data_IF_549685532377
#
_entry.id   IF_549685532377
#
_cell.length_a   1.000
_cell.length_b   1.000
_cell.length_c   1.000
_cell.angle_alpha   90.00
_cell.angle_beta   90.00
_cell.angle_gamma   90.00
#
_symmetry.space_group_name_H-M   'P 1'
#
loop_
_entity.id
_entity.type
_entity.pdbx_description
1 polymer ?
#
# COMPACT_ATOMS: atom_id res chain seq x y z
N UNK A 1 -4.67 -8.54 10.64
CA UNK A 1 -4.01 -8.14 9.35
C UNK A 1 -4.11 -6.38 9.30
N UNK A 2 -3.09 -6.01 8.61
CA UNK A 2 -2.88 -4.27 8.54
C UNK A 2 -3.65 -4.37 7.38
N UNK A 3 -4.67 -4.36 7.48
CA UNK A 3 -6.32 -4.21 6.93
C UNK A 3 -6.11 -2.66 6.20
N UNK A 4 -5.08 -2.31 5.76
CA UNK A 4 -4.62 -0.88 4.80
C UNK A 4 -5.55 -1.32 4.09
N UNK A 5 -6.50 -0.61 3.22
CA UNK A 5 -7.09 -0.53 1.98
C UNK A 5 -6.06 0.61 1.35
N UNK A 6 -4.93 0.51 0.84
CA UNK A 6 -4.55 1.51 0.52
C UNK A 6 -5.29 1.40 -1.30
N UNK A 7 -6.05 2.36 -1.24
CA UNK A 7 -7.14 2.70 -2.37
C UNK A 7 -6.14 3.47 -3.23
N UNK A 8 -6.01 2.49 -4.56
CA UNK A 8 -4.92 3.26 -5.63
C UNK A 8 -5.97 3.83 -6.14
N UNK A 9 -6.57 5.21 -6.27
CA UNK A 9 -7.49 5.74 -6.93
C UNK A 9 -7.15 5.14 -8.09
N UNK A 10 -7.85 5.10 -8.40
CA UNK A 10 -8.11 4.33 -10.05
C UNK A 10 -7.74 5.60 -10.93
N UNK A 11 -6.21 5.96 -11.89
CA UNK A 11 -6.87 6.76 -12.71
C UNK A 11 -7.90 6.19 -13.49
N UNK A 12 -8.85 6.83 -14.03
CA UNK A 12 -9.83 6.83 -15.08
C UNK A 12 -8.93 6.43 -16.33
N UNK A 13 -8.63 5.69 -16.77
CA UNK A 13 -7.70 5.56 -17.64
C UNK A 13 -8.59 5.38 -19.04
N UNK A 14 -9.88 6.00 -19.68
CA UNK A 14 -11.09 6.19 -20.61
C UNK A 14 -10.27 5.74 -21.51
N UNK A 15 -10.49 4.57 -22.28
CA UNK A 15 -9.45 4.27 -23.51
C UNK A 15 -10.34 4.70 -24.86
N UNK A 16 -10.41 5.90 -25.66
CA UNK A 16 -11.07 6.35 -27.07
C UNK A 16 -10.50 4.80 -27.78
N UNK A 17 -11.45 4.42 -28.52
CA UNK A 17 -10.56 3.78 -29.89
C UNK A 17 -10.71 4.56 -31.21
N UNK A 18 -9.63 5.26 -31.77
CA UNK A 18 -9.90 5.72 -32.55
C UNK A 18 -10.28 5.55 -33.87
N UNK A 19 -11.19 4.93 -34.90
CA UNK A 19 -11.34 3.98 -35.72
C UNK A 19 -10.86 5.23 -37.15
N UNK A 20 -10.14 5.89 -37.01
CA UNK A 20 -9.87 6.91 -38.05
C UNK A 20 -9.14 6.01 -39.51
N UNK A 21 -8.56 6.35 -40.20
CA UNK A 21 -8.03 5.44 -41.25
C UNK A 21 -8.72 3.65 -41.83
N UNK A 22 -9.80 3.64 -40.40
CA UNK A 22 -9.81 1.60 -41.34
C UNK A 22 -10.85 2.12 -42.58
N UNK A 23 -10.83 1.02 -43.10
CA UNK A 23 -11.88 0.96 -44.27
C UNK A 23 -13.17 -0.18 -43.77
N UNK A 24 -14.60 0.25 -43.99
CA UNK A 24 -15.32 -0.31 -43.80
C UNK A 24 -15.86 -1.14 -45.13
N UNK A 25 -15.64 -2.79 -45.14
CA UNK A 25 -15.27 -3.33 -45.94
C UNK A 25 -16.63 -4.48 -45.98
N UNK A 26 -18.09 -3.61 -46.42
CA UNK A 26 -19.78 -4.47 -46.37
C UNK A 26 -19.38 -5.83 -47.30
N UNK A 27 -19.83 -6.93 -47.06
CA UNK A 27 -19.97 -7.85 -47.96
C UNK A 27 -21.19 -8.00 -48.95
N UNK A 28 -20.39 -8.49 -50.53
CA UNK A 28 -21.30 -7.80 -50.85
C UNK A 28 -22.79 -7.96 -51.52
N UNK A 29 -23.23 -9.17 -50.73
CA UNK A 29 -24.52 -9.60 -50.24
C UNK A 29 -25.73 -9.03 -49.23
N UNK A 30 -24.86 -8.14 -48.78
CA UNK A 30 -25.76 -7.38 -47.29
C UNK A 30 -26.39 -6.51 -47.52
N UNK A 31 -27.64 -6.42 -47.74
CA UNK A 31 -28.45 -5.77 -48.47
C UNK A 31 -29.43 -4.62 -46.96
N UNK A 32 -28.31 -3.77 -46.07
CA UNK A 32 -28.95 -3.66 -44.80
C UNK A 32 -29.03 -2.21 -44.11
N UNK A 33 -28.18 -1.43 -44.88
CA UNK A 33 -28.29 0.04 -44.71
C UNK A 33 -29.18 0.86 -45.98
N UNK A 34 -30.45 1.11 -45.43
CA UNK A 34 -31.84 1.66 -45.75
C UNK A 34 -31.79 2.70 -44.96
N UNK A 35 -31.72 3.87 -45.67
CA UNK A 35 -32.41 5.40 -44.95
C UNK A 35 -34.15 5.18 -45.20
N UNK A 36 -34.83 5.45 -44.77
CA UNK A 36 -36.26 5.92 -45.25
C UNK A 36 -36.20 7.19 -44.85
N UNK A 37 -37.13 7.93 -45.87
CA UNK A 37 -37.61 9.50 -46.14
C UNK A 37 -39.10 9.70 -46.19
N UNK A 38 -39.97 10.40 -45.06
CA UNK A 38 -41.50 10.44 -45.72
C UNK A 38 -41.45 12.38 -45.77
N UNK A 39 -41.94 12.86 -47.15
CA UNK A 39 -42.46 14.25 -47.53
C UNK A 39 -43.65 14.24 -47.12
N UNK A 40 -44.04 15.28 -46.38
CA UNK A 40 -45.84 15.67 -46.58
C UNK A 40 -45.68 16.73 -47.76
N UNK A 41 -46.31 17.16 -48.55
CA UNK A 41 -46.89 18.36 -49.77
C UNK A 41 -48.20 18.44 -48.81
N UNK A 42 -48.32 19.49 -48.13
CA UNK A 42 -49.70 20.17 -47.85
C UNK A 42 -50.15 21.13 -48.90
N UNK A 43 -51.42 21.03 -49.58
CA UNK A 43 -51.71 22.24 -50.74
C UNK A 43 -52.74 23.71 -49.69
N UNK A 44 -52.87 24.68 -50.33
CA UNK A 44 -53.68 25.42 -49.49
C UNK A 44 -55.29 25.25 -50.23
N UNK A 45 -55.61 25.04 -49.12
CA UNK A 45 -57.69 25.01 -49.22
C UNK A 45 -57.94 26.08 -49.91
N UNK A 46 -57.52 27.47 -49.92
CA UNK A 46 -57.83 28.86 -50.34
C UNK A 46 -57.37 29.37 -51.74
N UNK A 47 -56.59 28.53 -52.69
CA UNK A 47 -56.45 28.98 -53.65
C UNK A 47 -56.25 27.80 -54.61
N UNK A 48 -56.96 28.46 -56.11
CA UNK A 48 -56.99 27.60 -56.73
C UNK A 48 -55.65 27.48 -57.87
N UNK A 49 -55.05 26.20 -57.87
CA UNK A 49 -53.85 25.88 -58.42
C UNK A 49 -54.22 24.74 -59.93
N UNK A 50 -53.68 25.26 -60.95
CA UNK A 50 -53.31 23.87 -61.72
C UNK A 50 -51.86 23.41 -61.86
N UNK A 51 -52.17 21.87 -61.98
CA UNK A 51 -51.00 21.22 -61.72
C UNK A 51 -51.00 20.37 -63.47
N UNK A 52 -49.64 20.55 -64.03
CA UNK A 52 -50.03 20.24 -65.18
C UNK A 52 -49.18 18.38 -65.30
N UNK A 53 -49.19 17.47 -66.65
CA UNK A 53 -48.57 16.30 -66.39
C UNK A 53 -47.03 16.39 -66.09
N UNK A 54 -46.57 17.72 -66.84
CA UNK A 54 -45.11 17.87 -67.05
C UNK A 54 -44.63 18.49 -65.34
N UNK A 55 -45.29 18.69 -64.32
CA UNK A 55 -45.04 19.13 -63.46
C UNK A 55 -44.07 17.95 -62.36
N UNK A 56 -42.99 18.40 -61.81
CA UNK A 56 -41.79 17.10 -60.92
C UNK A 56 -41.79 17.99 -59.58
N UNK A 57 -41.80 17.06 -58.72
CA UNK A 57 -41.45 17.72 -57.56
C UNK A 57 -39.55 16.95 -57.23
N UNK A 58 -39.01 17.68 -57.27
CA UNK A 58 -37.24 17.36 -57.16
C UNK A 58 -36.92 17.16 -55.15
N UNK A 59 -36.67 16.37 -54.54
CA UNK A 59 -36.73 16.66 -53.17
C UNK A 59 -35.02 15.98 -52.97
N UNK A 60 -33.90 16.84 -52.87
CA UNK A 60 -32.50 16.18 -52.69
C UNK A 60 -32.27 16.53 -51.33
N UNK A 61 -32.13 15.70 -50.83
CA UNK A 61 -31.83 14.80 -49.45
C UNK A 61 -30.40 15.24 -49.17
N UNK A 62 -29.75 16.21 -48.27
CA UNK A 62 -28.34 16.00 -48.41
C UNK A 62 -28.01 15.63 -46.72
N UNK A 63 -27.30 14.39 -46.31
CA UNK A 63 -27.19 13.60 -45.26
C UNK A 63 -25.23 14.04 -45.05
N UNK A 64 -25.39 15.17 -44.18
CA UNK A 64 -24.04 15.74 -43.67
C UNK A 64 -23.44 15.06 -42.12
N UNK A 65 -22.72 14.66 -41.60
CA UNK A 65 -22.16 14.30 -40.72
C UNK A 65 -22.79 13.40 -39.68
N UNK A 66 -22.48 12.25 -40.91
CA UNK A 66 -23.02 10.58 -40.27
C UNK A 66 -22.25 10.35 -39.31
N UNK A 67 -22.26 9.84 -38.10
CA UNK A 67 -21.29 8.98 -37.41
C UNK A 67 -21.95 7.70 -36.96
N UNK A 68 -20.93 6.65 -37.07
CA UNK A 68 -21.46 5.40 -36.42
C UNK A 68 -21.64 5.33 -34.67
N UNK A 69 -22.50 4.97 -34.22
CA UNK A 69 -22.54 4.60 -32.90
C UNK A 69 -21.72 3.32 -32.30
N UNK A 70 -22.02 2.47 -33.11
CA UNK A 70 -21.12 1.12 -32.91
C UNK A 70 -21.68 0.59 -34.28
N UNK A 71 -20.14 -0.49 -34.43
CA UNK A 71 -19.50 -1.23 -35.56
C UNK A 71 -19.74 -2.68 -34.92
N UNK A 72 -20.44 -3.85 -35.80
CA UNK A 72 -19.77 -4.92 -35.27
C UNK A 72 -19.23 -5.87 -36.66
N UNK A 73 -18.75 -6.55 -36.26
CA UNK A 73 -17.57 -7.13 -38.12
C UNK A 73 -16.43 -7.71 -36.90
N UNK A 74 -15.64 -8.04 -38.04
CA UNK A 74 -14.12 -8.54 -37.95
C UNK A 74 -13.32 -7.35 -38.22
N UNK A 75 -12.56 -6.66 -36.94
CA UNK A 75 -12.33 -5.43 -36.36
C UNK A 75 -11.00 -6.18 -36.43
N UNK A 76 -9.55 -5.36 -37.29
CA UNK A 76 -8.32 -5.16 -37.47
C UNK A 76 -7.91 -4.89 -35.60
N UNK A 77 -6.94 -5.61 -35.30
CA UNK A 77 -6.58 -5.37 -33.98
C UNK A 77 -6.36 -4.00 -33.75
N UNK A 78 -6.61 -2.88 -32.43
CA UNK A 78 -5.78 -1.79 -32.20
C UNK A 78 -4.85 -1.92 -30.97
N UNK A 79 -3.69 -1.27 -31.20
CA UNK A 79 -2.76 -0.96 -29.99
C UNK A 79 -3.30 0.39 -29.39
N UNK A 80 -3.42 0.33 -27.76
CA UNK A 80 -3.56 1.52 -27.13
C UNK A 80 -2.56 1.79 -26.04
N UNK A 81 -2.09 2.93 -26.21
CA UNK A 81 -1.47 3.03 -24.95
C UNK A 81 -1.68 3.35 -23.55
N UNK A 82 -2.01 2.50 -22.49
CA UNK A 82 -1.68 3.12 -21.53
C UNK A 82 -1.31 4.12 -20.50
N UNK A 83 -1.61 5.67 -20.29
CA UNK A 83 -1.25 6.61 -19.21
C UNK A 83 -0.61 6.07 -18.22
N UNK A 84 0.46 6.98 -17.73
CA UNK A 84 0.96 5.91 -16.32
C UNK A 84 0.29 6.64 -15.53
N UNK A 85 -0.61 5.60 -14.72
CA UNK A 85 -1.28 5.94 -13.35
C UNK A 85 -0.43 5.82 -12.41
N UNK A 86 0.20 7.10 -11.20
CA UNK A 86 0.97 6.80 -9.82
C UNK A 86 0.03 7.24 -8.57
N UNK A 87 0.32 6.59 -7.93
CA UNK A 87 -0.19 6.55 -6.62
C UNK A 87 0.87 6.57 -5.82
N UNK A 88 0.60 7.38 -4.59
CA UNK A 88 1.87 7.99 -3.43
C UNK A 88 1.01 6.51 -2.28
N UNK A 89 1.91 6.18 -1.38
CA UNK A 89 2.08 5.60 -0.66
C UNK A 89 2.41 6.04 1.08
N UNK A 90 1.82 5.53 1.95
CA UNK A 90 2.13 6.39 3.13
C UNK A 90 3.26 5.34 3.28
N UNK A 91 4.49 5.81 3.99
CA UNK A 91 5.44 5.57 4.44
C UNK A 91 5.20 4.19 5.37
N UNK A 92 5.57 3.08 5.11
CA UNK A 92 5.50 2.72 6.49
C UNK A 92 6.06 2.74 7.26
N UNK A 93 5.73 2.88 8.92
CA UNK A 93 6.61 3.01 10.10
C UNK A 93 8.11 2.71 10.28
N UNK A 94 8.71 3.87 10.51
CA UNK A 94 10.45 3.42 10.90
C UNK A 94 10.39 2.45 11.99
N UNK A 95 9.92 1.89 12.87
CA UNK A 95 9.57 0.95 13.82
C UNK A 95 9.47 -0.27 13.14
N UNK A 96 9.20 -0.84 11.98
CA UNK A 96 9.26 -1.29 11.03
C UNK A 96 10.25 -2.11 10.18
N UNK A 97 11.31 -1.03 10.39
CA UNK A 97 12.75 -1.32 9.60
C UNK A 97 13.09 -2.61 9.92
N UNK A 98 13.59 -3.83 8.99
CA UNK A 98 14.47 -4.83 9.14
C UNK A 98 13.23 -5.89 9.17
N UNK A 99 11.79 -5.39 9.26
CA UNK A 99 10.93 -6.12 8.86
C UNK A 99 10.25 -6.34 7.76
N UNK A 100 10.78 -7.63 6.69
CA UNK A 100 10.14 -7.42 5.24
C UNK A 100 8.91 -8.59 5.11
N UNK A 101 7.89 -8.18 4.39
CA UNK A 101 6.95 -8.92 4.40
C UNK A 101 7.20 -10.32 3.66
N UNK A 102 6.47 -11.68 4.09
CA UNK A 102 7.07 -12.36 3.57
C UNK A 102 5.53 -12.66 2.36
N UNK A 103 4.79 -12.42 2.41
CA UNK A 103 3.13 -12.78 1.70
C UNK A 103 2.69 -11.34 1.46
N UNK A 104 2.32 -10.74 0.51
CA UNK A 104 1.58 -9.90 -0.13
C UNK A 104 1.00 -10.06 -1.40
N UNK A 105 -0.55 -10.39 -1.25
CA UNK A 105 -1.15 -9.92 -2.52
C UNK A 105 -1.52 -8.97 -2.89
N UNK A 106 -1.54 -8.77 -4.41
CA UNK A 106 -1.43 -7.54 -5.38
C UNK A 106 -2.38 -7.80 -6.26
N UNK A 107 -3.56 -7.57 -6.79
CA UNK A 107 -4.28 -7.69 -7.81
C UNK A 107 -4.63 -6.29 -8.54
N UNK A 108 -4.98 -6.60 -10.06
CA UNK A 108 -6.00 -5.69 -10.67
C UNK A 108 -6.79 -6.60 -11.12
N UNK A 109 -8.18 -5.45 -10.77
CA UNK A 109 -9.09 -6.17 -11.71
C UNK A 109 -9.81 -5.16 -12.50
N UNK A 110 -10.14 -5.61 -13.55
CA UNK A 110 -10.41 -4.86 -15.15
C UNK A 110 -12.16 -4.93 -15.47
N UNK A 111 -12.51 -4.24 -15.20
CA UNK A 111 -14.14 -4.39 -16.17
C UNK A 111 -13.72 -3.92 -17.63
N UNK A 112 -14.57 -4.38 -18.18
CA UNK A 112 -14.27 -3.90 -20.16
C UNK A 112 -15.84 -3.97 -20.42
N UNK A 113 -16.53 -3.35 -20.93
CA UNK A 113 -17.51 -2.76 -22.01
C UNK A 113 -16.91 -3.51 -23.07
N UNK A 114 -16.05 -3.58 -23.85
CA UNK A 114 -15.31 -3.95 -25.30
C UNK A 114 -16.02 -5.07 -25.33
N UNK A 115 -16.57 -5.78 -26.35
CA UNK A 115 -17.10 -7.00 -27.22
C UNK A 115 -15.74 -7.31 -27.94
N UNK A 116 -14.93 -7.12 -27.38
CA UNK A 116 -13.57 -8.01 -28.27
C UNK A 116 -12.86 -8.46 -26.90
N UNK A 117 -11.75 -9.69 -27.40
CA UNK A 117 -10.59 -10.05 -26.87
C UNK A 117 -9.52 -8.68 -26.28
N UNK A 118 -9.43 -8.72 -25.33
CA UNK A 118 -8.56 -7.70 -24.76
C UNK A 118 -7.23 -8.00 -24.14
N UNK A 119 -6.08 -7.85 -24.39
CA UNK A 119 -4.49 -8.47 -23.92
C UNK A 119 -4.15 -6.95 -23.74
N UNK A 120 -3.68 -7.12 -22.24
CA UNK A 120 -2.87 -6.28 -21.49
C UNK A 120 -1.42 -6.57 -21.83
N UNK A 121 -0.81 -5.71 -21.49
CA UNK A 121 1.14 -5.69 -21.05
C UNK A 121 1.16 -4.73 -20.30
N UNK A 122 1.55 -4.48 -19.44
CA UNK A 122 1.71 -3.63 -18.15
C UNK A 122 2.82 -3.78 -17.15
N UNK A 123 3.21 -2.25 -17.18
CA UNK A 123 4.43 -3.13 -16.10
C UNK A 123 4.25 -2.29 -14.77
N UNK A 124 4.35 -2.42 -13.62
CA UNK A 124 3.81 -2.39 -12.33
C UNK A 124 5.26 -1.97 -11.84
N UNK A 125 5.89 -0.43 -11.80
CA UNK A 125 7.27 -0.15 -11.28
C UNK A 125 6.61 0.23 -9.54
N UNK A 126 7.59 -0.14 -8.66
CA UNK A 126 7.54 0.83 -7.54
C UNK A 126 8.61 1.23 -7.03
N UNK A 127 8.86 2.55 -6.56
CA UNK A 127 10.05 3.60 -6.51
C UNK A 127 10.47 3.97 -4.82
N UNK A 128 11.15 3.93 -4.32
CA UNK A 128 11.54 4.50 -3.24
C UNK A 128 12.63 5.67 -3.37
N UNK A 129 12.32 6.46 -3.55
CA UNK A 129 12.61 7.92 -3.78
C UNK A 129 13.64 8.70 -2.39
N UNK A 130 13.43 8.10 -1.74
CA UNK A 130 14.46 8.31 -0.36
C UNK A 130 15.82 7.26 -0.74
N UNK A 131 15.76 6.21 -1.01
CA UNK A 131 17.11 5.72 -1.29
C UNK A 131 17.41 5.43 -2.92
N UNK A 132 16.57 5.63 -3.91
CA UNK A 132 16.58 5.39 -5.32
C UNK A 132 16.41 4.36 -5.68
N UNK A 133 16.03 3.14 -4.41
CA UNK A 133 15.43 2.00 -4.98
C UNK A 133 14.36 1.73 -5.91
N UNK A 134 14.64 0.71 -7.02
CA UNK A 134 13.20 0.69 -7.88
C UNK A 134 13.04 -0.50 -8.41
N UNK A 135 11.69 -1.43 -8.50
CA UNK A 135 11.54 -2.69 -8.66
C UNK A 135 10.41 -2.95 -9.64
N UNK A 136 10.21 -3.38 -10.60
CA UNK A 136 9.44 -3.73 -12.10
C UNK A 136 8.53 -4.97 -12.38
N UNK A 137 7.51 -4.68 -12.32
CA UNK A 137 7.31 -6.28 -12.53
C UNK A 137 5.93 -6.30 -13.77
N UNK A 138 6.45 -6.88 -14.69
CA UNK A 138 5.77 -7.45 -16.39
C UNK A 138 4.43 -8.34 -16.07
N UNK A 139 3.39 -7.66 -16.68
CA UNK A 139 1.84 -8.55 -16.58
C UNK A 139 1.48 -8.14 -18.37
N UNK A 140 1.22 -9.58 -18.11
CA UNK A 140 0.64 -9.83 -19.95
C UNK A 140 -0.60 -10.78 -19.38
N UNK A 141 -1.66 -10.41 -19.85
CA UNK A 141 -2.91 -11.48 -19.56
C UNK A 141 -3.76 -10.89 -20.63
N UNK A 142 -5.06 -12.11 -21.36
CA UNK A 142 -6.51 -11.26 -21.30
C UNK A 142 -7.47 -11.45 -20.80
N UNK A 143 -7.45 -10.21 -20.52
CA UNK A 143 -8.44 -10.03 -19.20
C UNK A 143 -10.14 -9.85 -20.17
N UNK A 144 -10.31 -10.54 -21.41
CA UNK A 144 -11.72 -10.99 -21.82
C UNK A 144 -12.08 -12.28 -21.43
N UNK A 145 -10.68 -13.22 -20.89
CA UNK A 145 -11.13 -14.63 -20.61
C UNK A 145 -10.97 -14.43 -18.79
N UNK A 146 -9.71 -13.85 -18.14
CA UNK A 146 -9.73 -13.33 -17.07
C UNK A 146 -9.90 -12.38 -16.70
N UNK A 147 -10.80 -11.49 -16.24
CA UNK A 147 -10.56 -9.85 -15.68
C UNK A 147 -9.21 -9.59 -14.37
N UNK A 148 -9.58 -10.59 -13.91
CA UNK A 148 -8.48 -10.44 -12.51
C UNK A 148 -7.02 -10.93 -12.56
N UNK A 149 -6.18 -9.87 -12.12
CA UNK A 149 -4.62 -10.59 -13.15
C UNK A 149 -4.43 -10.18 -11.26
N UNK A 150 -3.26 -11.28 -11.22
CA UNK A 150 -2.62 -11.62 -9.87
C UNK A 150 -1.00 -10.79 -10.29
N UNK A 151 -0.46 -9.99 -9.25
CA UNK A 151 1.18 -9.51 -9.95
C UNK A 151 1.72 -10.39 -8.96
N UNK A 152 2.79 -11.60 -9.40
CA UNK A 152 3.41 -12.40 -8.62
C UNK A 152 4.45 -11.34 -7.55
N UNK A 153 5.25 -12.35 -6.73
CA UNK A 153 6.64 -11.42 -6.14
C UNK A 153 6.07 -10.42 -5.81
N UNK A 154 4.87 -10.06 -5.07
CA UNK A 154 4.26 -8.74 -4.86
C UNK A 154 5.05 -8.21 -3.37
N UNK A 155 5.31 -9.20 -2.96
CA UNK A 155 6.50 -8.91 -1.38
C UNK A 155 7.63 -7.93 -1.73
N UNK A 156 8.83 -8.26 -3.15
CA UNK A 156 9.81 -7.79 -3.45
C UNK A 156 9.04 -6.05 -3.68
N UNK A 157 8.38 -5.78 -4.13
CA UNK A 157 7.82 -4.27 -4.74
C UNK A 157 7.30 -3.80 -3.36
N UNK A 158 7.00 -4.11 -2.29
CA UNK A 158 6.62 -3.54 -1.13
C UNK A 158 7.85 -3.58 -0.21
N UNK A 159 8.47 -4.42 0.21
CA UNK A 159 10.03 -4.54 0.92
C UNK A 159 10.84 -3.47 0.47
N UNK A 160 10.79 -2.74 -0.73
CA UNK A 160 11.62 -2.15 -1.17
C UNK A 160 11.26 -0.78 -0.19
N UNK A 161 10.31 -0.50 0.41
CA UNK A 161 9.41 0.58 1.34
C UNK A 161 9.43 1.85 -0.03
N UNK A 162 8.58 1.00 -0.68
CA UNK A 162 8.34 2.24 -1.79
C UNK A 162 7.38 3.53 -1.45
N UNK A 163 7.80 4.60 -1.79
CA UNK A 163 6.76 6.20 -1.34
C UNK A 163 6.09 5.82 -2.91
N UNK A 164 6.08 5.07 -3.90
CA UNK A 164 4.83 5.59 -4.94
C UNK A 164 4.80 4.03 -5.21
N UNK A 165 3.56 3.61 -6.84
CA UNK A 165 3.68 2.34 -7.21
C UNK A 165 3.28 3.19 -8.40
N UNK A 166 3.71 2.88 -9.88
CA UNK A 166 3.20 3.23 -10.93
C UNK A 166 2.99 2.01 -12.04
N UNK A 167 1.71 2.20 -12.42
CA UNK A 167 1.45 1.41 -13.40
C UNK A 167 0.99 2.01 -15.06
N UNK A 168 1.90 1.44 -15.75
CA UNK A 168 1.98 2.05 -17.24
C UNK A 168 1.66 0.68 -18.38
N UNK A 169 1.36 0.94 -19.44
CA UNK A 169 1.70 -0.22 -20.17
C UNK A 169 0.64 0.08 -21.73
N UNK A 170 0.28 -0.92 -22.29
CA UNK A 170 -0.80 -1.17 -23.53
C UNK A 170 -1.94 -2.06 -23.33
N UNK A 171 -2.71 -1.76 -23.91
CA UNK A 171 -3.86 -2.81 -24.42
C UNK A 171 -3.88 -3.01 -26.23
N UNK A 172 -4.34 -4.20 -26.70
CA UNK A 172 -4.31 -5.01 -27.70
C UNK A 172 -5.95 -4.98 -27.76
N UNK A 173 -6.56 -4.48 -28.10
CA UNK A 173 -8.00 -5.02 -28.32
C UNK A 173 -8.14 -5.62 -30.17
N UNK A 174 -8.76 -6.78 -29.81
CA UNK A 174 -9.67 -7.51 -31.19
C UNK A 174 -8.57 -8.73 -31.39
N UNK A 175 -8.74 -9.61 -31.86
CA UNK A 175 -8.00 -10.04 -33.18
C UNK A 175 -8.72 -10.26 -34.05
N UNK A 176 -7.37 -11.03 -35.29
CA UNK A 176 -8.59 -11.77 -36.71
C UNK A 176 -9.27 -12.41 -36.76
N UNK A 177 -9.75 -13.52 -35.62
CA UNK A 177 -9.88 -14.38 -35.50
C UNK A 177 -11.60 -14.25 -35.28
N UNK A 178 -11.64 -13.16 -34.17
CA UNK A 178 -12.94 -12.59 -33.58
C UNK A 178 -14.07 -11.96 -34.47
N UNK A 179 -14.97 -11.86 -34.10
CA UNK A 179 -16.12 -11.13 -34.67
C UNK A 179 -16.73 -10.54 -32.83
N UNK A 180 -16.53 -8.87 -33.00
CA UNK A 180 -17.34 -8.34 -31.85
C UNK A 180 -17.77 -6.70 -32.52
N UNK A 181 -18.07 -6.44 -31.32
CA UNK A 181 -18.85 -4.87 -31.46
C UNK A 181 -17.98 -4.28 -30.66
N UNK A 182 -17.43 -2.61 -31.70
CA UNK A 182 -17.11 -0.99 -30.56
C UNK A 182 -18.14 -0.66 -30.70
N UNK A 183 -18.24 0.23 -29.75
CA UNK A 183 -19.22 1.33 -29.43
C UNK A 183 -18.27 2.40 -29.13
N UNK A 184 -18.88 3.90 -29.27
CA UNK A 184 -18.30 5.27 -29.35
C UNK A 184 -18.49 5.25 -27.67
N UNK A 185 -19.03 4.58 -26.91
CA UNK A 185 -19.09 4.64 -25.10
C UNK A 185 -18.53 3.65 -24.45
N UNK A 186 -18.09 2.62 -25.84
CA UNK A 186 -17.11 1.76 -24.42
C UNK A 186 -15.92 2.04 -23.87
N UNK A 187 -15.78 1.42 -23.18
CA UNK A 187 -14.60 2.00 -21.99
C UNK A 187 -14.14 0.68 -21.01
N UNK A 188 -12.86 0.84 -20.84
CA UNK A 188 -11.71 -0.24 -20.40
C UNK A 188 -11.58 0.29 -18.65
N UNK A 189 -11.85 -0.15 -17.61
CA UNK A 189 -11.13 0.53 -16.58
C UNK A 189 -10.19 -0.65 -15.26
N UNK A 190 -10.12 -0.10 -14.34
CA UNK A 190 -9.00 -1.28 -13.92
C UNK A 190 -9.05 -0.42 -12.32
N UNK A 191 -9.01 -1.62 -11.30
CA UNK A 191 -8.78 -1.09 -9.91
C UNK A 191 -7.59 -2.32 -9.45
N UNK A 192 -6.68 -1.44 -8.73
CA UNK A 192 -5.09 -2.35 -8.19
C UNK A 192 -5.68 -2.34 -6.76
N UNK A 193 -5.45 -3.00 -6.01
CA UNK A 193 -5.67 -3.70 -4.79
C UNK A 193 -4.51 -4.41 -4.35
N UNK A 194 -4.03 -4.12 -2.68
CA UNK A 194 -3.07 -4.50 -2.37
C UNK A 194 -3.02 -4.98 -1.04
N UNK A 195 -3.22 -6.15 -0.30
CA UNK A 195 -3.57 -6.31 0.70
C UNK A 195 -2.21 -7.12 1.09
N UNK A 196 -1.31 -7.07 2.36
CA UNK A 196 -0.39 -7.50 3.04
C UNK A 196 -0.78 -8.24 4.49
N UNK A 197 -0.94 -9.17 4.69
CA UNK A 197 -0.60 -9.87 5.90
C UNK A 197 0.49 -9.13 6.82
N UNK A 198 0.16 -8.99 8.22
CA UNK A 198 1.36 -8.60 8.84
C UNK A 198 2.26 -9.87 9.33
N UNK A 199 2.70 -10.25 8.40
CA UNK A 199 3.61 -11.84 8.42
C UNK A 199 5.07 -11.30 7.96
N UNK A 200 5.54 -11.23 9.08
CA UNK A 200 7.64 -10.72 8.70
C UNK A 200 8.51 -11.96 8.31
N UNK A 201 9.50 -11.37 7.42
CA UNK A 201 10.92 -12.16 7.83
C UNK A 201 11.46 -11.00 8.23
N UNK A 202 11.87 -11.45 9.56
CA UNK A 202 12.18 -10.60 10.37
C UNK A 202 14.09 -10.49 10.66
N UNK A 203 14.91 -10.20 10.28
CA UNK A 203 16.57 -9.68 10.33
C UNK A 203 17.08 -10.16 11.38
N UNK A 204 18.01 -10.70 11.95
CA UNK A 204 18.12 -10.89 12.93
C UNK A 204 18.74 -9.63 13.87
N UNK A 205 18.24 -8.99 15.01
CA UNK A 205 18.91 -7.89 15.11
C UNK A 205 17.96 -6.62 14.88
N UNK A 206 17.11 -6.69 14.19
CA UNK A 206 15.95 -6.16 13.81
C UNK A 206 15.20 -5.03 15.27
N UNK A 207 15.64 -3.68 15.34
CA UNK A 207 15.51 -2.82 16.34
C UNK A 207 13.83 -2.45 16.23
N UNK A 208 13.08 -2.64 17.36
CA UNK A 208 12.14 -1.83 17.82
C UNK A 208 12.45 -1.02 18.96
N UNK A 209 12.31 0.43 18.66
CA UNK A 209 12.67 1.44 19.33
C UNK A 209 11.16 2.74 19.69
N UNK A 210 10.55 2.58 20.51
CA UNK A 210 9.66 4.17 20.77
C UNK A 210 10.35 5.33 20.85
N UNK A 211 9.81 6.15 20.69
CA UNK A 211 10.55 7.98 20.91
C UNK A 211 10.67 7.46 22.57
N UNK A 212 11.90 8.13 22.62
CA UNK A 212 12.10 8.87 23.95
C UNK A 212 11.22 9.62 24.70
N UNK A 213 10.92 9.19 26.45
CA UNK A 213 9.76 9.47 27.30
C UNK A 213 10.33 9.95 28.21
N UNK A 214 9.88 11.78 28.07
CA UNK A 214 10.15 12.16 30.04
C UNK A 214 10.11 11.68 31.16
N UNK A 215 11.15 11.17 31.69
CA UNK A 215 11.11 9.97 32.83
C UNK A 215 11.27 10.55 33.99
N UNK A 216 12.56 11.53 34.25
CA UNK A 216 12.26 12.77 35.72
C UNK A 216 12.38 14.28 34.72
N UNK A 217 11.64 14.84 35.39
CA UNK A 217 11.43 16.09 35.05
C UNK A 217 12.72 16.94 35.55
N UNK A 218 13.07 18.18 35.17
CA UNK A 218 13.83 19.09 35.72
C UNK A 218 13.49 19.64 37.25
N UNK A 219 14.22 19.25 37.95
CA UNK A 219 14.14 19.66 39.25
C UNK A 219 13.23 18.61 40.14
N UNK A 220 12.65 17.41 39.77
CA UNK A 220 12.16 16.63 40.28
C UNK A 220 12.60 15.42 40.64
N UNK A 221 12.25 14.59 41.62
CA UNK A 221 13.43 13.70 41.99
C UNK A 221 12.38 12.63 41.97
N UNK A 222 12.94 10.69 41.75
CA UNK A 222 12.20 9.70 42.28
C UNK A 222 12.13 9.31 43.81
N UNK A 223 12.50 10.15 44.35
CA UNK A 223 12.64 10.68 45.70
C UNK A 223 13.33 9.53 46.25
N UNK A 224 14.50 8.63 45.94
CA UNK A 224 15.51 7.77 46.25
C UNK A 224 16.26 8.26 47.06
N UNK A 225 16.20 7.58 48.69
CA UNK A 225 16.99 8.44 49.56
C UNK A 225 18.83 8.25 49.08
N UNK A 226 19.39 9.05 49.61
CA UNK A 226 20.98 8.76 49.51
C UNK A 226 21.57 7.72 49.69
N UNK A 227 21.19 7.07 51.30
CA UNK A 227 21.47 6.00 51.98
C UNK A 227 20.82 4.68 51.32
N UNK A 228 20.07 4.54 49.72
CA UNK A 228 20.27 3.23 49.71
C UNK A 228 21.27 3.73 48.55
N UNK A 229 22.03 2.06 48.42
CA UNK A 229 23.32 1.99 47.67
C UNK A 229 22.83 0.50 46.46
N UNK A 230 22.01 0.14 47.26
CA UNK A 230 21.57 -1.09 45.64
C UNK A 230 20.23 -1.66 45.98
N UNK A 231 18.85 -1.52 44.99
CA UNK A 231 17.75 -2.17 44.64
C UNK A 231 17.82 -3.27 43.94
N UNK A 232 17.11 -4.57 44.58
CA UNK A 232 16.28 -5.36 43.70
C UNK A 232 14.62 -4.69 43.04
N UNK A 233 14.41 -4.92 42.01
CA UNK A 233 13.45 -4.70 41.21
C UNK A 233 12.96 -5.97 40.67
N UNK A 234 11.70 -6.28 40.83
CA UNK A 234 11.12 -7.11 40.21
C UNK A 234 10.21 -7.02 38.81
N UNK A 235 10.91 -7.95 37.74
CA UNK A 235 10.90 -7.61 36.24
C UNK A 235 9.45 -8.56 35.95
N UNK A 236 8.22 -8.05 35.09
CA UNK A 236 7.52 -9.04 34.68
C UNK A 236 7.31 -9.04 33.53
N UNK A 237 7.33 -10.06 32.18
CA UNK A 237 7.27 -10.04 30.93
C UNK A 237 6.53 -10.88 30.43
N UNK A 238 5.72 -10.39 29.67
CA UNK A 238 4.63 -10.99 28.86
C UNK A 238 4.70 -10.89 27.53
N UNK A 239 4.97 -12.02 26.94
CA UNK A 239 5.43 -11.50 25.58
C UNK A 239 4.15 -12.38 24.86
N UNK A 240 3.66 -11.93 23.55
CA UNK A 240 2.56 -12.34 22.71
C UNK A 240 3.23 -12.88 21.56
N UNK A 241 4.25 -12.49 21.33
CA UNK A 241 4.72 -12.46 19.92
C UNK A 241 5.87 -13.66 19.40
N UNK A 242 5.33 -14.06 18.67
CA UNK A 242 5.93 -15.29 17.69
C UNK A 242 7.17 -15.72 17.69
N UNK A 243 8.14 -14.27 18.32
CA UNK A 243 9.60 -14.20 18.05
C UNK A 243 10.12 -13.64 19.71
N UNK A 244 11.60 -14.40 19.99
CA UNK A 244 11.81 -13.90 21.41
C UNK A 244 12.56 -12.62 21.11
N UNK A 245 12.97 -11.95 21.68
CA UNK A 245 13.66 -10.31 21.89
C UNK A 245 14.66 -10.27 22.89
N UNK A 246 15.79 -9.45 22.67
CA UNK A 246 16.44 -8.73 23.93
C UNK A 246 15.85 -7.45 23.96
N UNK A 247 15.99 -6.89 25.69
CA UNK A 247 15.49 -6.03 25.89
C UNK A 247 16.84 -4.95 26.40
N UNK A 248 17.08 -3.96 26.04
CA UNK A 248 17.97 -2.98 27.10
C UNK A 248 17.09 -1.91 27.08
N UNK A 249 17.07 -1.15 28.12
CA UNK A 249 16.79 0.32 28.38
C UNK A 249 17.93 1.34 28.49
N UNK A 250 17.52 2.54 27.57
CA UNK A 250 18.15 3.59 27.74
C UNK A 250 18.32 5.14 28.42
N UNK A 251 18.93 5.76 28.83
CA UNK A 251 18.67 7.23 29.70
C UNK A 251 19.59 8.09 28.86
N UNK A 252 19.13 8.83 28.99
CA UNK A 252 19.61 10.08 28.63
C UNK A 252 19.17 11.04 29.21
N UNK A 253 20.46 12.56 28.91
CA UNK A 253 19.64 13.77 29.61
C UNK A 253 18.16 14.59 29.01
N UNK A 254 18.08 14.54 27.36
CA UNK A 254 17.07 15.12 26.72
C UNK A 254 16.58 14.08 25.40
N UNK A 255 15.64 13.80 24.86
CA UNK A 255 15.74 13.18 24.19
C UNK A 255 17.17 13.27 23.05
N UNK A 256 16.92 14.03 22.47
CA UNK A 256 17.94 14.52 21.40
C UNK A 256 19.03 13.83 21.62
N UNK A 257 20.10 13.96 23.01
CA UNK A 257 20.60 12.91 23.67
C UNK A 257 20.85 11.18 22.92
N UNK A 258 19.46 10.95 23.27
CA UNK A 258 19.29 9.57 22.95
C UNK A 258 19.21 9.24 21.63
N UNK A 259 18.79 10.52 20.72
CA UNK A 259 18.81 10.05 18.97
C UNK A 259 20.23 10.32 18.60
N UNK A 260 21.20 10.50 19.42
CA UNK A 260 22.42 11.40 19.26
C UNK A 260 23.92 9.95 19.71
N UNK A 261 23.11 9.13 20.18
CA UNK A 261 23.50 7.96 20.95
C UNK A 261 24.32 8.12 21.94
N UNK A 262 24.17 9.58 23.00
CA UNK A 262 25.08 10.12 24.26
C UNK A 262 23.82 9.49 25.34
N UNK A 263 23.97 8.49 25.42
CA UNK A 263 23.24 7.64 26.19
C UNK A 263 23.84 6.93 27.24
N UNK A 264 23.48 6.74 28.70
CA UNK A 264 23.69 5.67 29.44
C UNK A 264 22.61 4.23 29.06
N UNK A 265 23.00 3.03 29.94
CA UNK A 265 22.28 1.91 29.77
C UNK A 265 22.07 1.86 30.87
N UNK A 266 20.64 1.68 31.21
CA UNK A 266 19.91 1.57 33.13
C UNK A 266 19.98 -0.19 32.85
N UNK A 267 19.51 -0.94 31.99
CA UNK A 267 19.23 -1.98 31.89
C UNK A 267 19.37 -2.69 30.46
N UNK A 268 20.30 -4.07 30.62
CA UNK A 268 20.72 -4.55 29.03
C UNK A 268 20.45 -6.07 29.58
N UNK A 269 20.64 -6.66 28.53
CA UNK A 269 21.04 -8.27 28.24
C UNK A 269 19.72 -9.47 28.97
N UNK A 270 18.32 -8.60 28.77
CA UNK A 270 17.10 -9.65 29.14
C UNK A 270 16.93 -10.13 28.01
N UNK A 271 17.01 -11.32 28.03
CA UNK A 271 16.76 -11.95 26.89
C UNK A 271 14.93 -12.78 27.37
N UNK A 272 13.93 -13.09 26.26
CA UNK A 272 12.84 -14.40 26.39
C UNK A 272 12.46 -14.54 24.94
N UNK A 273 11.77 -15.84 25.18
CA UNK A 273 11.65 -16.65 24.18
C UNK A 273 10.00 -16.25 23.62
N UNK A 274 9.60 -16.39 22.22
CA UNK A 274 8.44 -16.59 21.50
C UNK A 274 7.28 -17.14 22.57
N UNK A 275 6.19 -16.30 22.82
CA UNK A 275 5.04 -16.75 23.98
C UNK A 275 5.50 -16.93 25.34
N UNK A 276 6.84 -16.20 25.51
CA UNK A 276 7.08 -16.31 27.04
C UNK A 276 6.42 -15.54 28.10
N UNK A 277 5.93 -15.74 29.28
CA UNK A 277 5.68 -14.80 30.21
C UNK A 277 6.71 -15.63 31.42
N UNK A 278 7.07 -14.66 31.76
CA UNK A 278 8.63 -14.48 32.58
C UNK A 278 8.54 -13.47 33.82
N UNK A 279 8.72 -13.77 35.34
CA UNK A 279 8.62 -12.96 36.20
C UNK A 279 10.53 -13.81 37.10
N UNK A 280 11.51 -12.14 36.55
CA UNK A 280 12.24 -12.20 37.27
C UNK A 280 12.90 -11.27 37.93
N UNK A 281 13.93 -11.19 39.06
CA UNK A 281 14.30 -10.50 39.56
C UNK A 281 15.42 -9.35 39.07
N UNK A 282 15.62 -7.85 38.59
CA UNK A 282 16.75 -7.12 38.56
C UNK A 282 17.72 -6.83 39.80
N UNK A 283 18.56 -6.88 40.03
CA UNK A 283 19.50 -6.16 40.64
C UNK A 283 20.26 -4.71 39.89
N UNK A 284 19.85 -4.04 40.19
CA UNK A 284 20.41 -2.45 40.10
C UNK A 284 21.59 -2.32 40.95
N UNK A 285 22.81 -1.81 40.29
CA UNK A 285 24.16 -1.69 40.87
C UNK A 285 24.14 -0.03 41.09
N UNK A 286 25.02 0.40 41.78
CA UNK A 286 25.33 1.88 42.11
C UNK A 286 25.28 2.33 41.24
N UNK A 287 25.98 2.53 39.76
CA UNK A 287 26.00 2.77 38.70
C UNK A 287 24.57 3.22 38.07
N UNK A 288 23.68 2.03 37.70
CA UNK A 288 22.09 1.98 37.37
C UNK A 288 21.61 2.96 38.41
N UNK A 289 21.46 2.51 39.19
CA UNK A 289 21.26 3.90 40.40
C UNK A 289 21.24 5.36 40.65
N UNK A 290 22.79 5.62 40.28
CA UNK A 290 23.00 6.67 40.24
C UNK A 290 22.26 7.26 39.21
N UNK A 291 22.01 6.64 37.53
CA UNK A 291 21.43 6.76 36.55
C UNK A 291 20.30 6.92 37.08
N UNK A 292 19.24 6.41 38.13
CA UNK A 292 17.62 6.61 38.46
C UNK A 292 17.57 8.48 38.79
N UNK A 293 18.63 9.06 39.51
CA UNK A 293 18.83 10.09 40.32
C UNK A 293 18.74 10.97 39.61
N UNK A 294 19.35 11.15 38.27
CA UNK A 294 19.15 12.11 37.63
C UNK A 294 18.11 13.03 36.98
N UNK A 295 18.31 13.98 36.86
CA UNK A 295 17.14 15.57 36.87
C UNK A 295 17.70 16.13 35.69
N UNK A 296 17.18 16.32 34.79
CA UNK A 296 15.96 15.70 33.98
C UNK A 296 16.77 14.39 33.51
N UNK A 297 15.76 13.22 33.06
CA UNK A 297 16.18 11.94 32.40
C UNK A 297 15.19 12.30 31.42
N UNK A 298 15.38 11.46 30.70
CA UNK A 298 14.48 10.36 29.60
C UNK A 298 14.81 9.11 29.12
N UNK A 299 13.74 8.09 29.29
CA UNK A 299 14.11 7.09 28.49
C UNK A 299 13.63 6.39 27.52
N UNK A 300 14.33 5.58 27.13
CA UNK A 300 13.86 4.51 25.71
C UNK A 300 14.26 3.05 26.03
N UNK A 301 12.96 2.19 25.55
CA UNK A 301 13.56 1.20 25.81
C UNK A 301 13.80 0.46 24.33
N UNK A 302 14.50 -0.44 24.23
CA UNK A 302 15.31 -0.81 22.90
C UNK A 302 15.28 -2.45 22.87
N UNK A 303 14.03 -2.77 21.58
CA UNK A 303 13.95 -4.40 21.78
C UNK A 303 14.44 -4.81 20.49
N UNK A 304 15.74 -5.90 21.06
CA UNK A 304 16.32 -6.30 19.40
C UNK A 304 15.92 -7.78 19.21
N UNK A 305 15.39 -7.79 18.39
CA UNK A 305 15.06 -9.27 17.65
C UNK A 305 15.83 -10.43 17.51
N UNK A 306 15.46 -11.38 18.28
CA UNK A 306 16.02 -12.99 18.38
C UNK A 306 15.51 -13.58 17.23
N UNK A 307 15.95 -13.66 16.37
CA UNK A 307 14.85 -14.56 15.17
C UNK A 307 16.20 -15.58 14.97
N UNK A 308 15.37 -16.94 14.38
CA UNK A 308 15.88 -17.99 13.63
C UNK A 308 16.29 -17.28 12.05
N UNK A 309 17.09 -16.69 11.20
CA UNK A 309 17.27 -16.29 10.01
C UNK A 309 16.13 -17.32 8.97
N UNK A 310 15.49 -16.80 8.60
CA UNK A 310 14.39 -17.07 7.47
C UNK A 310 13.37 -17.78 8.04
N UNK A 311 12.77 -17.76 8.98
CA UNK A 311 11.66 -18.43 9.06
C UNK A 311 10.86 -17.10 9.47
N UNK A 312 9.63 -17.20 8.88
CA UNK A 312 8.44 -15.98 9.02
C UNK A 312 8.20 -15.83 10.59
N UNK A 313 7.93 -14.84 11.01
CA UNK A 313 7.12 -14.53 11.95
C UNK A 313 6.15 -13.74 11.96
N UNK A 314 4.93 -14.46 12.65
CA UNK A 314 3.96 -13.66 12.53
C UNK A 314 3.62 -12.89 13.36
N UNK A 315 2.95 -11.57 13.46
CA UNK A 315 2.85 -10.49 14.65
C UNK A 315 1.10 -9.98 13.91
N UNK A 316 0.54 -10.38 14.56
CA UNK A 316 -1.03 -10.07 14.98
C UNK A 316 -1.50 -8.82 15.41
N UNK A 317 -2.25 -7.60 15.03
CA UNK A 317 -2.98 -6.90 15.42
C UNK A 317 -3.43 -6.59 16.53
N UNK A 318 -3.67 -7.84 17.28
CA UNK A 318 -3.68 -8.07 18.47
C UNK A 318 -2.90 -8.87 19.54
N UNK A 319 -1.48 -8.73 19.34
CA UNK A 319 -0.06 -9.35 19.57
C UNK A 319 0.22 -8.07 20.88
N UNK A 320 0.53 -8.81 22.27
CA UNK A 320 1.10 -7.32 23.03
C UNK A 320 2.48 -8.41 23.32
N UNK A 321 3.07 -6.91 23.49
CA UNK A 321 4.20 -7.29 24.41
C UNK A 321 4.34 -5.89 25.52
N UNK A 322 4.04 -6.78 26.83
CA UNK A 322 4.05 -5.96 27.94
C UNK A 322 5.11 -6.36 28.73
N UNK A 323 5.84 -5.41 29.21
CA UNK A 323 7.21 -5.46 30.37
C UNK A 323 6.74 -4.57 31.33
N UNK A 324 6.53 -5.27 32.43
CA UNK A 324 6.44 -3.93 33.60
C UNK A 324 7.47 -4.43 34.38
N UNK A 325 7.88 -3.40 35.07
CA UNK A 325 9.14 -3.55 36.50
C UNK A 325 8.32 -2.69 37.31
N UNK A 326 8.13 -3.81 38.40
CA UNK A 326 7.36 -3.20 39.61
C UNK A 326 8.72 -3.69 40.95
N UNK A 327 8.39 -3.15 41.98
CA UNK A 327 8.41 -3.21 43.41
C UNK A 327 10.33 -3.13 43.75
N UNK A 328 10.57 -2.60 45.04
CA UNK A 328 11.85 -2.59 45.43
C UNK A 328 12.40 -3.12 47.06
N UNK A 329 13.73 -3.81 46.59
CA UNK A 329 13.89 -4.35 47.97
C UNK A 329 15.42 -3.38 48.23
N UNK A 330 15.29 -2.26 48.70
CA UNK A 330 16.85 -1.80 48.83
C UNK A 330 17.38 -2.10 50.30
N UNK A 331 19.03 -2.41 50.05
CA UNK A 331 19.79 -2.22 50.98
C UNK A 331 20.28 -1.10 51.62
N UNK A 332 20.15 -0.82 52.71
CA UNK A 332 20.63 0.95 53.09
C UNK A 332 21.91 0.60 53.55
N UNK A 333 22.97 1.68 53.35
CA UNK A 333 24.35 1.97 54.16
C UNK A 333 24.15 2.74 55.49
N UNK A 334 24.24 1.71 56.47
CA UNK A 334 24.01 2.35 57.53
C UNK A 334 25.41 3.08 58.37
N UNK A 335 26.36 3.02 57.41
CA UNK A 335 27.93 3.38 58.36
C UNK A 335 28.16 4.63 57.98
N UNK A 336 27.45 5.64 57.03
CA UNK A 336 26.76 6.46 56.84
C UNK A 336 25.99 7.21 58.45
N UNK A 337 25.43 6.86 59.05
CA UNK A 337 24.61 6.85 60.46
C UNK A 337 25.60 7.15 61.62
N UNK A 338 27.18 6.28 61.71
CA UNK A 338 28.06 6.65 62.58
C UNK A 338 28.88 7.33 62.57
N UNK A 339 28.91 8.42 62.14
CA UNK A 339 30.25 9.45 62.08
C UNK A 339 29.65 10.73 62.86
N UNK A 340 27.90 10.54 63.09
CA UNK A 340 27.90 11.63 64.04
C UNK A 340 27.67 12.05 65.58
N UNK A 341 28.92 11.31 65.82
CA UNK A 341 28.80 10.91 67.57
C UNK A 341 29.99 12.33 67.83
#
# INVERSE_FOLDING_TARGET
SLDTTFTINSGISEVQIDLSGYNLVLPSDVDTQKVNYISNISLPSDQEMTLSLSDSISISVNMADMAFQSVTGQINPVFIDIDPVEQTIDALPEELDGFDFNDVEMSLDFNSSIDLPVYLNLSITAYNDTNGDSITRMVNQNIHANPNIQILNASELINIRPDRIVARGSAKVGNLDSVGTVASDDSLSGVMSVRAPLMFLVDAGALISPDPVEFVKQGDSLGIPDEIIDAALVMTINNQWEFGASVSVLLGPDSLAIENGEVDTLLSGFTFSPDASIVDTIYLDEDAFQLLKRSPSWIQPQISVISNEGTPVKFLSTDTLKITIDGVSSSIDLSALVDEE
#
